data_IF_953964210823
#
_entry.id   IF_953964210823
#
_cell.length_a   1.000
_cell.length_b   1.000
_cell.length_c   1.000
_cell.angle_alpha   90.00
_cell.angle_beta   90.00
_cell.angle_gamma   90.00
#
_symmetry.space_group_name_H-M   'P 1'
#
loop_
_entity.id
_entity.type
_entity.pdbx_description
1 polymer ?
#
# COMPACT_ATOMS: atom_id res chain seq x y z
N UNK A 1 43.39 9.81 48.06
CA UNK A 1 44.68 10.03 50.00
C UNK A 1 46.31 10.27 49.00
N UNK A 2 46.84 11.27 49.27
CA UNK A 2 46.09 12.92 49.07
C UNK A 2 47.40 14.08 48.24
N UNK A 3 46.74 14.88 48.22
CA UNK A 3 47.53 16.34 48.43
C UNK A 3 48.24 16.83 47.34
N UNK A 4 48.55 18.53 46.81
CA UNK A 4 48.28 19.91 47.57
C UNK A 4 47.80 20.60 46.56
N UNK A 5 46.48 21.74 47.05
CA UNK A 5 46.45 22.81 47.80
C UNK A 5 47.57 23.67 46.88
N UNK A 6 47.28 25.15 46.04
CA UNK A 6 46.22 26.13 46.62
C UNK A 6 46.79 27.37 46.49
N UNK A 7 46.33 28.56 45.51
CA UNK A 7 46.94 29.68 45.90
C UNK A 7 45.39 30.77 45.26
N UNK A 8 45.04 31.40 46.63
CA UNK A 8 43.87 32.08 46.73
C UNK A 8 44.34 33.80 46.34
N UNK A 9 43.51 34.37 45.94
CA UNK A 9 43.60 35.87 46.01
C UNK A 9 42.33 36.38 46.70
N UNK A 10 42.59 37.06 47.72
CA UNK A 10 40.92 37.48 48.50
C UNK A 10 40.49 39.00 48.10
N UNK A 11 39.22 39.44 47.85
CA UNK A 11 38.38 40.42 48.93
C UNK A 11 37.74 41.52 48.52
N UNK A 12 36.60 41.97 48.85
CA UNK A 12 36.39 42.00 50.26
C UNK A 12 34.45 42.45 49.55
N UNK A 13 34.12 42.73 50.68
CA UNK A 13 32.46 42.77 51.30
C UNK A 13 32.46 44.20 50.68
N UNK A 14 30.63 44.30 50.24
CA UNK A 14 29.90 45.87 51.12
C UNK A 14 28.60 45.47 50.87
N UNK A 15 28.03 46.28 51.66
CA UNK A 15 26.53 45.86 52.18
C UNK A 15 25.53 47.06 51.39
N UNK A 16 24.29 46.31 50.96
CA UNK A 16 23.07 47.09 51.16
C UNK A 16 22.67 48.03 50.08
N UNK A 17 21.51 48.06 49.61
CA UNK A 17 20.56 48.94 50.03
C UNK A 17 19.34 48.59 48.68
N UNK A 18 18.03 48.75 49.35
CA UNK A 18 16.59 48.85 48.44
C UNK A 18 16.29 50.13 47.51
N UNK A 19 15.35 49.25 46.54
CA UNK A 19 14.29 50.03 45.79
C UNK A 19 13.35 49.28 44.78
N UNK A 20 11.98 49.53 45.71
CA UNK A 20 11.04 49.19 44.54
C UNK A 20 10.77 48.37 43.78
N UNK A 21 9.84 47.39 43.23
CA UNK A 21 8.67 47.35 42.51
C UNK A 21 7.90 48.10 42.06
N UNK A 22 7.23 48.87 40.49
CA UNK A 22 5.98 48.50 40.46
C UNK A 22 5.22 47.46 39.79
N UNK A 23 3.71 47.92 39.84
CA UNK A 23 2.83 46.50 39.78
C UNK A 23 2.81 45.53 38.96
N UNK A 24 2.03 44.50 38.59
CA UNK A 24 1.32 43.65 38.02
C UNK A 24 -0.46 43.97 37.92
N UNK A 25 -0.22 44.37 36.85
CA UNK A 25 -1.76 44.29 36.13
C UNK A 25 -2.50 42.86 35.49
N UNK A 26 -3.20 42.62 35.85
CA UNK A 26 -3.53 41.20 35.38
C UNK A 26 -4.55 40.77 34.40
N UNK A 27 -4.52 39.87 33.45
CA UNK A 27 -5.59 39.39 32.45
C UNK A 27 -5.45 38.06 33.19
N UNK A 28 -7.36 37.92 32.44
CA UNK A 28 -7.62 36.42 32.96
C UNK A 28 -7.73 35.46 32.53
N UNK A 29 -7.22 34.32 33.06
CA UNK A 29 -8.31 33.11 32.77
C UNK A 29 -8.87 32.53 32.11
N UNK A 30 -8.17 31.65 31.19
CA UNK A 30 -8.85 30.39 30.25
C UNK A 30 -7.97 29.42 29.97
N UNK A 31 -7.42 28.37 30.31
CA UNK A 31 -8.19 27.12 30.93
C UNK A 31 -7.30 26.25 31.57
N UNK A 32 -7.03 26.07 32.74
CA UNK A 32 -6.38 24.95 33.36
C UNK A 32 -5.43 24.16 33.29
N UNK A 33 -4.51 23.88 34.13
CA UNK A 33 -3.32 22.59 34.69
C UNK A 33 -4.34 22.22 35.66
N UNK A 34 -4.60 21.03 35.69
CA UNK A 34 -4.26 19.67 36.63
C UNK A 34 -4.12 18.27 36.12
N UNK A 35 -2.87 17.81 36.04
CA UNK A 35 -2.29 17.04 36.73
C UNK A 35 -2.50 16.13 37.89
N UNK A 36 -2.66 14.73 37.34
CA UNK A 36 -2.26 13.41 38.16
C UNK A 36 -2.80 12.62 38.03
N UNK A 37 -2.36 10.86 37.07
CA UNK A 37 -1.13 10.20 37.53
C UNK A 37 -2.21 8.85 38.31
N UNK A 38 -2.39 8.15 38.70
CA UNK A 38 -1.59 6.63 38.16
C UNK A 38 -2.35 5.82 37.73
N UNK A 39 -1.04 4.77 36.87
CA UNK A 39 -0.65 3.64 36.48
C UNK A 39 -0.93 2.66 35.27
N UNK A 40 -0.02 2.03 34.96
CA UNK A 40 1.44 1.41 35.14
C UNK A 40 2.41 1.64 34.24
N UNK A 41 3.60 1.22 34.08
CA UNK A 41 4.23 0.98 32.88
C UNK A 41 4.65 -0.09 32.98
N UNK A 42 5.03 -1.19 31.54
CA UNK A 42 5.46 -2.12 31.32
C UNK A 42 6.15 -1.70 30.18
N UNK A 43 7.34 -2.71 30.37
CA UNK A 43 8.73 -1.94 29.41
C UNK A 43 8.85 -2.79 28.27
N UNK A 44 8.41 -2.38 27.52
CA UNK A 44 9.15 -2.47 25.82
C UNK A 44 9.52 -0.96 25.43
N UNK A 45 10.88 -0.91 25.42
CA UNK A 45 10.95 0.66 24.37
C UNK A 45 10.45 0.32 22.97
N UNK A 46 9.46 1.21 22.53
CA UNK A 46 9.38 1.79 21.89
C UNK A 46 10.46 2.27 21.02
N UNK A 47 11.40 2.15 20.95
CA UNK A 47 12.53 2.69 19.56
C UNK A 47 11.66 3.75 18.46
N UNK A 48 10.87 4.57 19.15
CA UNK A 48 9.55 5.89 17.68
C UNK A 48 11.32 6.18 17.20
N UNK A 49 11.66 6.04 16.08
CA UNK A 49 12.23 7.38 15.08
C UNK A 49 11.50 8.32 14.57
N UNK A 50 11.54 9.59 15.52
CA UNK A 50 10.76 11.04 15.21
C UNK A 50 10.10 11.10 13.31
N UNK A 51 9.05 11.53 13.66
CA UNK A 51 8.60 11.15 12.07
C UNK A 51 8.73 12.73 11.44
N UNK A 52 9.46 13.07 10.17
CA UNK A 52 8.90 13.90 9.24
C UNK A 52 7.95 13.02 8.27
N UNK A 53 6.92 13.03 8.36
CA UNK A 53 5.69 12.48 7.81
C UNK A 53 6.08 13.43 6.26
N UNK A 54 6.79 12.84 5.29
CA UNK A 54 6.85 13.35 3.86
C UNK A 54 6.31 12.06 2.69
N UNK A 55 5.16 12.01 2.33
CA UNK A 55 4.32 11.29 1.36
C UNK A 55 5.59 10.93 0.26
N UNK A 56 6.13 9.45 0.36
CA UNK A 56 7.05 8.67 -0.68
C UNK A 56 5.80 7.64 -2.01
N UNK A 57 6.09 8.26 -2.75
CA UNK A 57 5.40 7.47 -4.26
C UNK A 57 6.85 6.42 -4.59
N UNK A 58 6.32 5.34 -5.44
CA UNK A 58 7.27 4.20 -5.15
C UNK A 58 8.25 4.85 -6.32
N UNK A 59 7.49 5.77 -7.34
CA UNK A 59 8.48 6.58 -8.16
C UNK A 59 9.80 7.17 -7.75
N UNK A 60 9.18 8.24 -6.33
CA UNK A 60 10.43 8.48 -5.79
C UNK A 60 11.40 7.48 -4.97
N UNK A 61 10.61 6.48 -4.59
CA UNK A 61 11.66 6.09 -4.09
C UNK A 61 12.82 4.95 -4.73
N UNK A 62 12.21 4.95 -6.24
CA UNK A 62 12.88 4.31 -7.40
C UNK A 62 13.81 5.05 -7.35
N UNK A 63 13.93 6.54 -7.37
CA UNK A 63 14.53 7.83 -7.87
C UNK A 63 15.77 7.77 -6.94
N UNK A 64 15.29 8.07 -5.67
CA UNK A 64 15.93 8.21 -4.20
C UNK A 64 17.67 6.76 -4.36
N UNK A 65 17.10 5.49 -5.04
CA UNK A 65 17.79 4.67 -4.17
C UNK A 65 18.94 5.03 -6.09
N UNK A 66 18.01 5.24 -7.22
CA UNK A 66 18.74 5.05 -8.70
C UNK A 66 19.61 6.29 -8.14
N UNK A 67 19.50 7.66 -7.84
CA UNK A 67 20.55 8.47 -7.63
C UNK A 67 21.62 7.93 -6.33
N UNK A 68 21.19 7.53 -5.13
CA UNK A 68 22.08 7.25 -4.15
C UNK A 68 23.49 6.38 -5.22
N UNK A 69 22.66 5.29 -6.25
CA UNK A 69 23.98 4.81 -6.85
C UNK A 69 24.62 5.01 -7.81
N UNK A 70 24.08 6.11 -8.50
CA UNK A 70 24.99 6.98 -9.53
C UNK A 70 25.82 8.42 -8.80
N UNK A 71 25.11 8.43 -7.46
CA UNK A 71 25.61 10.38 -6.92
C UNK A 71 25.83 9.79 -5.53
N UNK A 72 26.65 9.01 -4.72
CA UNK A 72 26.63 9.05 -3.72
C UNK A 72 27.24 10.14 -2.77
N UNK A 73 26.20 11.25 -2.58
CA UNK A 73 26.50 12.35 -1.51
C UNK A 73 25.33 12.14 -0.33
N UNK A 74 25.47 12.91 0.58
CA UNK A 74 25.17 13.16 1.85
C UNK A 74 24.02 13.25 1.71
N UNK A 75 23.14 13.62 1.06
CA UNK A 75 21.84 14.24 1.08
C UNK A 75 20.72 12.81 0.30
N UNK A 76 21.79 12.59 -0.91
CA UNK A 76 21.25 10.96 -0.91
C UNK A 76 21.08 9.55 -0.41
N UNK A 77 22.05 9.67 0.62
CA UNK A 77 22.62 8.96 1.77
C UNK A 77 21.59 9.74 2.91
N UNK A 78 21.29 10.16 3.02
CA UNK A 78 20.11 10.37 4.16
C UNK A 78 18.65 10.33 3.72
N UNK A 79 18.17 10.29 2.47
CA UNK A 79 17.27 10.53 2.02
C UNK A 79 16.73 8.72 1.79
N UNK A 80 17.96 7.94 1.04
CA UNK A 80 17.50 6.42 1.43
C UNK A 80 17.50 5.81 2.80
N UNK A 81 18.40 6.44 3.43
CA UNK A 81 18.09 5.99 4.75
C UNK A 81 16.73 6.07 5.57
N UNK A 82 16.11 7.36 4.89
CA UNK A 82 14.64 7.40 5.67
C UNK A 82 13.83 6.34 4.69
N UNK A 83 13.83 6.19 3.57
CA UNK A 83 13.49 5.23 2.77
C UNK A 83 13.41 4.11 2.48
N UNK A 84 14.75 3.98 3.68
CA UNK A 84 15.07 2.22 4.22
C UNK A 84 14.34 2.05 5.45
N UNK A 85 13.77 3.45 5.98
CA UNK A 85 13.25 2.86 7.59
C UNK A 85 11.57 2.84 7.27
N UNK A 86 11.05 4.09 6.43
CA UNK A 86 9.83 3.46 5.96
C UNK A 86 9.45 2.19 5.21
N UNK A 87 10.15 1.26 4.47
CA UNK A 87 10.07 0.27 3.64
C UNK A 87 10.33 -0.53 5.06
N UNK A 88 11.08 -0.79 6.14
CA UNK A 88 10.63 -1.49 7.28
C UNK A 88 9.72 -1.75 7.41
N UNK A 89 9.03 -0.26 8.24
CA UNK A 89 7.49 0.13 9.24
C UNK A 89 6.76 -0.72 8.11
N UNK A 90 6.94 -0.42 6.86
CA UNK A 90 5.78 -0.74 5.74
C UNK A 90 5.68 -2.03 5.64
N UNK A 91 7.07 -3.14 5.79
CA UNK A 91 6.94 -4.39 5.79
C UNK A 91 6.70 -5.43 7.07
N UNK A 92 6.30 -4.64 8.31
CA UNK A 92 6.08 -4.73 9.53
C UNK A 92 4.96 -4.66 9.59
N UNK A 93 3.71 -3.97 8.76
CA UNK A 93 2.33 -3.23 9.15
C UNK A 93 1.78 -3.72 7.97
N UNK A 94 2.68 -4.62 7.28
CA UNK A 94 1.76 -5.27 5.77
C UNK A 94 1.12 -6.39 5.97
N UNK A 95 -0.20 -6.86 5.79
CA UNK A 95 -0.94 -8.00 6.26
C UNK A 95 0.22 -9.20 5.71
N UNK A 96 0.45 -10.39 6.42
CA UNK A 96 1.02 -11.55 6.61
C UNK A 96 0.63 -12.05 4.72
N UNK A 97 -1.03 -12.25 4.62
CA UNK A 97 -1.27 -12.64 3.16
C UNK A 97 -1.25 -12.15 1.78
N UNK A 98 -1.12 -10.37 2.41
CA UNK A 98 -0.34 -9.80 0.78
C UNK A 98 0.72 -9.58 0.87
N UNK A 99 1.96 -10.52 1.83
CA UNK A 99 3.17 -10.01 1.30
C UNK A 99 3.78 -10.70 0.25
N UNK A 100 2.96 -11.80 -0.22
CA UNK A 100 4.13 -11.70 -1.58
C UNK A 100 3.30 -11.16 -2.84
N UNK A 101 2.17 -10.57 -2.87
CA UNK A 101 1.34 -10.07 -3.95
C UNK A 101 2.82 -8.26 -3.77
N UNK A 102 2.28 -7.70 -2.40
CA UNK A 102 3.10 -6.40 -2.35
C UNK A 102 4.64 -6.71 -2.79
N UNK A 103 4.91 -8.05 -2.71
CA UNK A 103 6.36 -8.02 -2.57
C UNK A 103 7.02 -8.56 -4.41
N UNK A 104 5.52 -8.97 -4.76
CA UNK A 104 5.87 -8.83 -6.26
C UNK A 104 5.53 -7.58 -7.40
N UNK A 105 4.73 -7.06 -6.83
CA UNK A 105 4.58 -5.82 -6.86
C UNK A 105 5.59 -5.01 -7.10
N UNK A 106 5.32 -3.64 -7.21
CA UNK A 106 5.84 -2.36 -7.60
C UNK A 106 6.79 -1.53 -6.16
N UNK A 107 5.95 -1.76 -4.95
CA UNK A 107 6.63 -1.57 -3.52
C UNK A 107 7.92 -2.86 -3.92
N UNK A 108 7.49 -3.90 -4.00
CA UNK A 108 8.82 -5.02 -3.85
C UNK A 108 9.30 -4.53 -4.94
N UNK A 109 9.40 -4.45 -6.00
CA UNK A 109 10.45 -3.99 -7.20
C UNK A 109 11.01 -2.70 -6.48
N UNK A 110 11.00 -1.75 -6.47
CA UNK A 110 11.72 -0.38 -5.47
C UNK A 110 12.44 -0.98 -4.41
N UNK A 111 11.82 -1.93 -3.63
CA UNK A 111 12.28 -2.96 -2.48
C UNK A 111 13.47 -3.50 -2.74
N UNK A 112 13.49 -4.51 -4.02
CA UNK A 112 14.64 -4.73 -4.35
C UNK A 112 15.85 -4.74 -4.75
N UNK A 113 15.23 -2.70 -5.78
CA UNK A 113 16.17 -1.93 -6.12
C UNK A 113 17.20 -1.35 -5.00
N UNK A 114 16.45 -1.47 -3.82
CA UNK A 114 17.25 -0.88 -2.59
C UNK A 114 18.20 -1.83 -2.01
N UNK A 115 17.74 -3.10 -2.03
CA UNK A 115 18.42 -4.50 -1.57
C UNK A 115 19.46 -4.41 -2.57
N UNK A 116 19.56 -4.41 -3.56
CA UNK A 116 20.72 -4.70 -5.08
C UNK A 116 21.69 -3.49 -4.88
N UNK A 117 21.40 -2.08 -4.70
CA UNK A 117 21.66 -1.13 -4.24
C UNK A 117 23.12 -0.94 -3.24
N UNK A 118 23.78 0.17 -3.31
CA UNK A 118 25.05 0.74 -2.39
C UNK A 118 24.13 0.53 -0.74
N UNK A 119 23.13 0.92 -0.49
CA UNK A 119 22.34 1.70 0.49
C UNK A 119 22.59 0.23 1.68
N UNK A 120 22.39 -0.94 1.40
CA UNK A 120 22.89 -2.06 2.82
C UNK A 120 24.04 -2.16 3.29
N UNK A 121 24.98 -1.55 2.56
CA UNK A 121 26.99 -1.83 2.59
C UNK A 121 27.20 -0.72 3.06
N UNK A 122 26.11 0.31 3.24
CA UNK A 122 27.02 1.78 4.18
C UNK A 122 26.70 1.48 5.53
N UNK A 123 27.66 2.32 6.31
CA UNK A 123 27.64 2.13 8.04
C UNK A 123 26.33 2.67 8.49
N UNK A 124 26.09 1.72 9.09
CA UNK A 124 24.81 2.06 9.68
C UNK A 124 24.48 3.45 10.87
N UNK A 125 23.62 3.92 10.92
CA UNK A 125 23.95 4.95 12.56
C UNK A 125 23.66 4.45 13.55
N UNK A 126 23.71 4.97 14.56
CA UNK A 126 23.63 4.10 15.85
C UNK A 126 22.26 3.90 16.80
N UNK A 127 21.57 4.98 15.73
CA UNK A 127 20.30 4.16 16.14
C UNK A 127 19.41 3.24 14.93
N UNK A 128 19.99 3.25 13.79
CA UNK A 128 19.56 2.17 12.52
C UNK A 128 20.51 0.94 13.39
N UNK A 129 21.50 0.75 13.88
CA UNK A 129 22.01 -0.29 14.27
C UNK A 129 21.23 -1.23 15.51
N UNK A 130 20.96 0.07 16.77
CA UNK A 130 20.31 -0.75 17.98
C UNK A 130 18.30 -1.59 17.11
N UNK A 131 17.95 -0.62 15.96
CA UNK A 131 16.84 -1.25 15.45
C UNK A 131 17.11 -2.21 14.99
N UNK A 132 17.95 -2.60 13.79
CA UNK A 132 18.61 -3.71 13.21
C UNK A 132 18.63 -4.55 14.70
N UNK A 133 19.20 -4.42 15.79
CA UNK A 133 19.68 -5.90 16.84
C UNK A 133 18.15 -5.87 17.56
N UNK A 134 17.26 -5.01 17.66
CA UNK A 134 15.59 -5.21 18.01
C UNK A 134 15.28 -6.29 16.87
N UNK A 135 15.42 -5.73 15.64
CA UNK A 135 14.61 -6.56 15.00
C UNK A 135 15.39 -8.21 14.73
N UNK A 136 16.80 -8.15 14.55
CA UNK A 136 17.28 -9.23 14.49
C UNK A 136 16.93 -10.44 15.45
N UNK A 137 16.76 -9.74 16.55
CA UNK A 137 16.29 -10.97 18.38
C UNK A 137 14.82 -10.72 18.27
N UNK A 138 13.84 -9.83 17.54
CA UNK A 138 12.41 -10.53 16.91
C UNK A 138 12.53 -11.61 16.41
N UNK A 139 13.59 -11.81 15.07
CA UNK A 139 13.39 -12.46 14.19
C UNK A 139 13.48 -14.08 14.71
N UNK A 140 14.79 -13.86 15.35
CA UNK A 140 15.23 -15.16 16.61
C UNK A 140 14.21 -15.70 17.01
N UNK A 141 13.16 -15.08 17.86
CA UNK A 141 12.19 -15.60 18.47
C UNK A 141 10.67 -16.22 17.66
N UNK A 142 10.87 -15.11 16.76
CA UNK A 142 9.67 -15.49 16.05
C UNK A 142 9.37 -16.82 14.46
N UNK A 143 10.74 -17.11 14.31
CA UNK A 143 11.00 -17.91 13.82
C UNK A 143 9.57 -19.20 13.89
N UNK A 144 8.36 -19.51 12.81
CA UNK A 144 7.53 -20.65 12.87
C UNK A 144 6.54 -19.66 13.33
N UNK A 145 6.44 -18.67 13.39
CA UNK A 145 5.11 -17.55 13.70
C UNK A 145 4.76 -16.93 12.15
N UNK A 146 4.04 -16.49 11.99
CA UNK A 146 3.28 -16.06 10.21
C UNK A 146 3.57 -15.09 10.17
N UNK A 147 4.53 -14.03 11.07
CA UNK A 147 5.10 -13.03 11.25
C UNK A 147 6.18 -12.50 10.49
N UNK A 148 6.91 -14.52 10.50
CA UNK A 148 8.41 -14.28 10.23
C UNK A 148 8.59 -13.77 8.52
N UNK A 149 7.66 -13.58 7.75
CA UNK A 149 8.09 -13.52 6.57
C UNK A 149 8.37 -11.31 7.08
N UNK A 150 7.27 -10.91 7.33
CA UNK A 150 7.23 -9.47 7.82
C UNK A 150 8.54 -9.47 8.07
N UNK A 151 8.92 -9.82 9.45
CA UNK A 151 10.15 -9.74 9.94
C UNK A 151 11.80 -9.71 9.22
N UNK A 152 11.65 -10.83 8.06
CA UNK A 152 12.88 -10.76 7.66
C UNK A 152 12.63 -9.78 6.32
N UNK A 153 11.72 -9.43 5.37
CA UNK A 153 11.59 -8.18 4.93
C UNK A 153 11.83 -6.62 5.28
N UNK A 154 11.52 -6.61 7.03
CA UNK A 154 11.90 -5.86 7.94
C UNK A 154 13.53 -5.71 7.78
N UNK A 155 14.10 -6.67 8.07
CA UNK A 155 15.68 -6.51 8.80
C UNK A 155 16.72 -6.54 7.58
N UNK A 156 16.28 -7.29 6.54
CA UNK A 156 17.17 -7.65 5.52
C UNK A 156 17.81 -6.70 4.72
N UNK A 157 17.36 -5.39 4.67
CA UNK A 157 17.96 -4.14 4.47
C UNK A 157 19.03 -3.45 5.24
N UNK A 158 19.56 -3.99 6.58
CA UNK A 158 20.12 -3.72 7.72
C UNK A 158 21.19 -4.46 7.33
N UNK A 159 21.65 -5.83 7.07
CA UNK A 159 22.56 -6.95 6.57
C UNK A 159 23.31 -6.41 4.97
N UNK A 160 24.54 -6.56 4.96
CA UNK A 160 25.61 -6.67 3.79
C UNK A 160 25.28 -7.58 3.65
N UNK A 161 25.67 -8.20 2.43
CA UNK A 161 25.80 -9.38 1.26
C UNK A 161 26.75 -10.46 2.44
N UNK A 162 25.79 -11.39 2.64
CA UNK A 162 26.18 -12.87 3.27
C UNK A 162 26.38 -12.72 4.68
N UNK A 163 25.64 -11.48 5.10
CA UNK A 163 25.80 -11.46 6.74
C UNK A 163 24.47 -11.54 6.97
N UNK A 164 23.43 -12.39 7.14
CA UNK A 164 22.69 -13.16 7.27
C UNK A 164 22.48 -14.59 6.94
N UNK A 165 22.23 -15.24 7.98
CA UNK A 165 22.09 -16.74 7.63
C UNK A 165 21.12 -17.52 8.99
N UNK A 166 19.61 -17.73 8.24
CA UNK A 166 18.51 -18.44 8.57
C UNK A 166 18.92 -19.90 8.44
N UNK A 167 18.85 -20.46 9.48
CA UNK A 167 18.97 -22.14 9.70
C UNK A 167 17.81 -22.89 8.66
N UNK A 168 18.17 -23.61 7.55
CA UNK A 168 17.05 -24.61 6.85
C UNK A 168 16.07 -23.60 5.96
N UNK A 169 16.79 -22.52 5.56
CA UNK A 169 16.22 -21.35 4.75
C UNK A 169 14.68 -22.13 3.51
N UNK A 170 15.03 -23.35 2.91
CA UNK A 170 13.69 -23.75 2.34
C UNK A 170 12.87 -24.28 2.94
N UNK A 171 12.66 -24.26 4.57
CA UNK A 171 11.60 -24.20 5.48
C UNK A 171 10.89 -23.26 6.25
N UNK A 172 11.85 -22.01 5.99
CA UNK A 172 11.43 -20.91 7.29
C UNK A 172 11.24 -19.75 6.01
N UNK A 173 11.48 -19.72 4.53
CA UNK A 173 11.79 -18.86 3.90
C UNK A 173 10.28 -18.91 2.95
N UNK A 174 9.49 -18.55 2.49
CA UNK A 174 8.86 -18.79 1.41
C UNK A 174 9.10 -18.85 0.22
N UNK A 175 8.42 -19.74 -0.57
CA UNK A 175 9.26 -20.10 -2.33
C UNK A 175 9.26 -18.88 -2.79
N UNK A 176 8.32 -17.85 -2.91
CA UNK A 176 8.56 -16.29 -3.57
C UNK A 176 9.61 -15.49 -3.17
N UNK A 177 10.10 -15.72 -1.79
CA UNK A 177 11.30 -15.01 -1.25
C UNK A 177 12.58 -15.20 -1.36
N UNK A 178 12.73 -16.76 -0.93
CA UNK A 178 13.98 -18.14 -1.10
C UNK A 178 14.71 -17.47 -2.37
N UNK A 179 14.16 -17.33 -3.80
CA UNK A 179 14.98 -16.40 -4.60
C UNK A 179 16.09 -15.51 -4.25
N UNK A 180 15.55 -14.22 -3.66
CA UNK A 180 15.91 -12.90 -3.47
C UNK A 180 17.06 -12.55 -2.08
N UNK A 181 16.33 -13.98 -1.25
CA UNK A 181 17.37 -13.88 -0.40
C UNK A 181 18.48 -14.95 -0.17
N UNK A 182 18.44 -15.66 -1.00
CA UNK A 182 19.24 -16.49 -1.46
C UNK A 182 20.45 -16.26 -2.46
N UNK A 183 20.10 -14.76 -3.29
CA UNK A 183 20.94 -13.97 -3.93
C UNK A 183 22.16 -13.29 -3.16
N UNK A 184 21.41 -12.71 -1.81
CA UNK A 184 21.57 -12.09 -1.44
C UNK A 184 22.39 -12.27 0.14
N UNK A 185 21.81 -13.61 0.29
CA UNK A 185 22.62 -13.96 1.83
C UNK A 185 23.05 -15.19 1.98
N UNK A 186 22.58 -16.27 0.96
CA UNK A 186 23.21 -17.46 1.31
C UNK A 186 23.55 -18.24 -0.86
N UNK A 187 24.48 -17.33 -1.26
CA UNK A 187 24.85 -17.90 -2.50
C UNK A 187 25.32 -19.20 -2.96
N UNK A 188 25.65 -20.21 -1.56
CA UNK A 188 25.65 -21.66 -2.05
C UNK A 188 24.29 -22.28 -2.10
N UNK A 189 23.32 -21.25 -1.23
CA UNK A 189 21.68 -21.78 -1.17
C UNK A 189 21.09 -21.40 -2.83
N UNK A 190 21.44 -20.63 -3.29
CA UNK A 190 21.17 -19.69 -4.83
C UNK A 190 21.90 -21.35 -5.74
N UNK A 191 22.94 -21.38 -5.63
CA UNK A 191 23.54 -22.79 -6.20
C UNK A 191 22.22 -24.33 -6.23
N UNK A 192 22.51 -24.18 -5.09
CA UNK A 192 21.49 -25.57 -4.89
C UNK A 192 20.13 -25.30 -5.93
N UNK A 193 20.14 -24.14 -5.38
CA UNK A 193 18.41 -24.20 -6.08
C UNK A 193 18.56 -24.14 -8.03
N UNK A 194 19.52 -23.53 -8.20
CA UNK A 194 19.74 -23.40 -9.25
C UNK A 194 20.25 -25.36 -10.38
N UNK A 195 20.32 -25.97 -9.83
CA UNK A 195 20.50 -27.19 -9.54
C UNK A 195 19.60 -28.45 -9.44
N UNK A 196 18.82 -28.06 -8.86
CA UNK A 196 17.67 -28.45 -8.57
C UNK A 196 16.59 -28.11 -9.90
N UNK A 197 16.39 -27.01 -10.24
CA UNK A 197 15.95 -26.24 -11.68
C UNK A 197 16.05 -26.56 -12.81
N UNK A 198 17.60 -27.28 -12.95
CA UNK A 198 18.33 -27.88 -13.98
C UNK A 198 18.42 -29.25 -13.69
N UNK A 199 18.30 -29.78 -12.47
CA UNK A 199 17.98 -31.58 -12.91
C UNK A 199 16.77 -32.29 -13.12
N UNK A 200 15.73 -31.28 -13.47
CA UNK A 200 13.98 -31.88 -13.79
C UNK A 200 13.55 -32.37 -15.05
N UNK A 201 14.98 -31.72 -16.04
CA UNK A 201 14.36 -32.18 -17.79
C UNK A 201 14.93 -33.17 -17.71
N UNK A 202 13.99 -34.38 -18.07
CA UNK A 202 14.22 -35.93 -18.89
C UNK A 202 13.67 -36.95 -18.16
N UNK A 203 12.14 -36.95 -18.76
CA UNK A 203 11.64 -38.19 -19.34
C UNK A 203 10.24 -38.51 -19.35
N UNK A 204 9.70 -38.14 -20.33
CA UNK A 204 8.07 -38.43 -20.79
C UNK A 204 7.99 -39.70 -20.57
N UNK A 205 6.55 -39.83 -20.02
CA UNK A 205 5.37 -41.18 -20.45
C UNK A 205 4.17 -41.05 -19.56
N UNK A 206 3.21 -40.85 -20.32
CA UNK A 206 1.87 -41.96 -19.66
C UNK A 206 1.05 -41.38 -18.53
N UNK A 207 0.17 -40.64 -18.48
CA UNK A 207 -0.76 -40.53 -17.40
C UNK A 207 -1.94 -41.47 -18.19
N UNK A 208 -2.82 -42.23 -17.71
CA UNK A 208 -4.15 -42.89 -17.89
C UNK A 208 -5.37 -41.80 -18.07
N UNK A 209 -5.99 -41.96 -18.82
CA UNK A 209 -7.00 -41.14 -19.38
C UNK A 209 -7.81 -41.57 -17.76
N UNK A 210 -7.98 -40.63 -16.91
CA UNK A 210 -9.38 -40.28 -16.07
C UNK A 210 -10.36 -39.31 -16.79
N UNK A 211 -11.22 -39.41 -17.32
CA UNK A 211 -12.69 -38.63 -18.22
C UNK A 211 -12.15 -37.00 -17.10
N UNK A 212 -11.82 -36.50 -17.46
CA UNK A 212 -11.84 -35.24 -16.86
C UNK A 212 -13.27 -34.44 -17.39
N UNK A 213 -14.51 -33.47 -16.78
CA UNK A 213 -16.00 -33.16 -17.23
C UNK A 213 -14.97 -31.70 -18.89
N UNK A 214 -15.52 -31.81 -19.68
CA UNK A 214 -15.62 -30.89 -20.62
C UNK A 214 -14.67 -29.42 -20.08
N UNK A 215 -13.76 -29.05 -20.68
CA UNK A 215 -12.99 -27.81 -20.77
C UNK A 215 -14.56 -27.05 -20.14
N UNK A 216 -15.08 -26.10 -19.19
CA UNK A 216 -15.85 -24.66 -19.55
C UNK A 216 -14.89 -23.86 -20.35
N UNK A 217 -15.63 -23.19 -21.48
CA UNK A 217 -15.46 -22.59 -22.66
C UNK A 217 -15.16 -21.21 -22.09
N UNK A 218 -14.12 -20.97 -21.52
CA UNK A 218 -13.66 -19.27 -20.60
C UNK A 218 -14.39 -18.27 -22.23
N UNK A 219 -15.02 -17.62 -21.97
CA UNK A 219 -15.19 -16.38 -22.53
C UNK A 219 -14.00 -15.26 -23.01
N UNK A 220 -13.20 -15.43 -24.78
CA UNK A 220 -11.85 -14.53 -24.33
C UNK A 220 -12.79 -13.02 -25.35
N UNK A 221 -14.05 -12.76 -25.69
CA UNK A 221 -14.88 -11.95 -26.17
C UNK A 221 -13.57 -10.22 -25.45
N UNK A 222 -13.15 -9.74 -26.23
CA UNK A 222 -12.60 -8.30 -25.62
C UNK A 222 -13.57 -7.22 -24.99
N UNK A 223 -12.78 -6.76 -24.08
CA UNK A 223 -14.09 -6.14 -22.76
C UNK A 223 -14.40 -4.55 -23.68
N UNK A 224 -15.17 -4.13 -23.77
CA UNK A 224 -15.48 -3.06 -24.18
C UNK A 224 -14.52 -1.17 -23.56
N UNK A 225 -14.93 -0.87 -24.62
CA UNK A 225 -13.72 0.58 -24.14
C UNK A 225 -15.00 2.09 -23.96
N UNK A 226 -14.56 2.41 -22.94
CA UNK A 226 -15.39 3.91 -22.82
C UNK A 226 -13.85 5.04 -22.90
N UNK A 227 -12.78 4.70 -22.81
CA UNK A 227 -12.37 6.02 -22.90
C UNK A 227 -10.67 5.27 -24.06
N UNK A 228 -10.44 6.30 -24.72
CA UNK A 228 -9.11 6.26 -25.14
C UNK A 228 -8.11 6.09 -24.56
N UNK A 229 -7.81 7.15 -23.41
CA UNK A 229 -6.55 6.56 -22.85
C UNK A 229 -7.05 5.35 -21.95
N UNK A 230 -6.14 4.28 -22.21
CA UNK A 230 -6.36 2.92 -21.12
C UNK A 230 -4.64 2.83 -20.14
N UNK A 231 -4.69 1.70 -19.82
CA UNK A 231 -3.46 0.91 -19.39
C UNK A 231 -2.74 2.36 -18.58
N UNK A 232 -1.58 1.93 -19.17
CA UNK A 232 -0.59 2.97 -18.42
C UNK A 232 -0.92 4.81 -17.96
N UNK A 233 -1.55 5.07 -19.19
CA UNK A 233 -2.02 6.15 -19.27
C UNK A 233 -3.15 6.72 -18.30
N UNK A 234 -3.87 5.51 -17.74
CA UNK A 234 -5.03 5.85 -16.84
C UNK A 234 -4.59 5.72 -15.47
N UNK A 235 -3.38 5.03 -15.16
CA UNK A 235 -2.69 4.85 -13.59
C UNK A 235 -2.31 6.14 -12.74
N UNK A 236 -2.02 6.80 -13.20
CA UNK A 236 -1.80 8.21 -12.83
C UNK A 236 -2.87 9.14 -12.15
N UNK A 237 -4.50 8.87 -12.84
CA UNK A 237 -5.56 9.49 -12.50
C UNK A 237 -5.81 8.76 -11.11
N UNK A 238 -5.45 7.45 -10.53
CA UNK A 238 -5.89 6.68 -9.77
C UNK A 238 -5.32 7.47 -8.00
N UNK A 239 -4.24 7.88 -8.19
CA UNK A 239 -3.72 9.43 -7.60
C UNK A 239 -3.51 10.16 -7.58
N UNK A 240 -4.20 10.90 -8.74
CA UNK A 240 -4.13 12.00 -8.72
C UNK A 240 -4.93 12.88 -8.30
N UNK A 241 -4.60 13.30 -7.07
CA UNK A 241 -5.42 14.22 -6.39
C UNK A 241 -6.62 15.48 -6.80
N UNK A 242 -5.87 16.74 -8.02
CA UNK A 242 -6.68 16.71 -9.06
C UNK A 242 -7.86 16.41 -9.43
N UNK A 243 -7.41 14.97 -10.16
CA UNK A 243 -8.73 14.27 -10.69
C UNK A 243 -10.11 13.51 -9.60
N UNK A 244 -9.20 13.09 -8.54
CA UNK A 244 -10.14 12.65 -7.58
C UNK A 244 -10.97 13.71 -6.88
N UNK A 245 -10.39 15.24 -6.58
CA UNK A 245 -11.22 15.79 -5.77
C UNK A 245 -11.70 16.93 -6.90
N UNK A 246 -11.41 16.74 -8.27
CA UNK A 246 -12.62 17.58 -9.63
C UNK A 246 -13.87 16.23 -9.54
N UNK A 247 -13.32 15.34 -9.23
CA UNK A 247 -14.80 14.10 -9.54
C UNK A 247 -15.66 14.47 -8.06
N UNK A 248 -14.74 14.19 -7.09
CA UNK A 248 -15.32 14.22 -6.00
C UNK A 248 -16.77 15.44 -5.92
N UNK A 249 -16.05 16.76 -6.43
CA UNK A 249 -16.92 18.10 -6.30
C UNK A 249 -17.80 18.13 -7.33
N UNK A 250 -17.55 17.34 -8.92
CA UNK A 250 -18.77 17.52 -9.24
C UNK A 250 -19.59 16.37 -9.02
N UNK A 251 -19.61 15.35 -8.63
CA UNK A 251 -20.64 14.37 -7.59
C UNK A 251 -21.24 15.24 -6.57
N UNK A 252 -20.69 16.04 -5.44
CA UNK A 252 -21.35 16.62 -4.36
C UNK A 252 -22.37 17.42 -5.31
N UNK A 253 -21.65 18.33 -6.55
CA UNK A 253 -22.44 19.44 -6.91
C UNK A 253 -23.84 18.50 -7.58
N UNK A 254 -23.79 17.47 -8.09
CA UNK A 254 -24.86 16.94 -9.06
C UNK A 254 -26.08 16.10 -8.20
N UNK A 255 -25.51 15.94 -6.52
CA UNK A 255 -26.39 15.80 -5.35
C UNK A 255 -27.53 17.14 -5.02
N UNK A 256 -26.56 18.24 -5.65
CA UNK A 256 -27.16 19.59 -4.63
C UNK A 256 -28.22 20.30 -6.49
N UNK A 257 -27.67 19.93 -7.39
CA UNK A 257 -28.43 20.41 -8.47
C UNK A 257 -28.24 19.48 -9.57
N UNK A 258 -29.11 18.52 -9.63
CA UNK A 258 -29.05 17.42 -10.77
C UNK A 258 -29.62 17.85 -12.23
N UNK A 259 -30.42 18.96 -12.11
CA UNK A 259 -30.74 19.42 -13.91
C UNK A 259 -29.47 20.54 -14.56
N UNK A 260 -28.40 20.36 -14.08
CA UNK A 260 -27.34 21.25 -14.63
C UNK A 260 -26.51 20.22 -15.94
N UNK A 261 -27.17 20.64 -17.03
CA UNK A 261 -25.95 20.12 -18.28
C UNK A 261 -24.52 19.66 -18.57
N UNK A 262 -24.41 21.26 -18.32
CA UNK A 262 -22.79 21.08 -18.10
C UNK A 262 -21.88 20.38 -17.26
N UNK A 263 -22.50 20.10 -15.65
CA UNK A 263 -22.40 19.52 -14.84
C UNK A 263 -21.96 17.72 -15.01
N UNK A 264 -23.30 17.37 -15.92
CA UNK A 264 -23.86 16.56 -16.64
C UNK A 264 -22.84 15.91 -17.05
N UNK A 265 -23.00 16.80 -18.23
CA UNK A 265 -21.45 16.59 -19.55
C UNK A 265 -20.33 16.23 -19.08
N UNK A 266 -19.62 17.05 -18.12
CA UNK A 266 -18.33 16.38 -16.82
C UNK A 266 -18.85 15.39 -16.52
N UNK A 267 -19.58 14.82 -15.74
CA UNK A 267 -19.19 14.11 -14.68
C UNK A 267 -19.83 12.59 -15.52
N UNK A 268 -20.42 12.92 -16.90
CA UNK A 268 -20.04 11.54 -18.06
C UNK A 268 -18.77 11.18 -18.06
N UNK A 269 -18.11 12.35 -18.83
CA UNK A 269 -16.37 12.13 -19.39
C UNK A 269 -15.37 11.63 -18.15
N UNK A 270 -15.50 12.06 -16.51
CA UNK A 270 -15.47 11.42 -15.51
C UNK A 270 -15.63 10.03 -15.61
N UNK A 271 -16.70 9.67 -15.46
CA UNK A 271 -17.63 8.09 -15.29
C UNK A 271 -16.87 7.29 -16.66
N UNK A 272 -16.87 7.82 -17.51
CA UNK A 272 -16.01 7.05 -18.51
C UNK A 272 -14.44 6.78 -18.54
N UNK A 273 -13.73 7.20 -17.46
CA UNK A 273 -12.77 7.00 -17.44
C UNK A 273 -12.19 6.35 -15.79
N UNK A 274 -13.52 6.50 -15.67
CA UNK A 274 -13.04 5.30 -13.81
C UNK A 274 -13.54 4.36 -14.53
N UNK A 275 -14.98 3.76 -15.71
CA UNK A 275 -14.96 2.89 -16.08
C UNK A 275 -13.96 2.18 -16.63
N UNK A 276 -13.07 2.78 -17.22
CA UNK A 276 -11.64 2.22 -18.01
C UNK A 276 -10.88 1.85 -17.30
N UNK A 277 -11.02 2.44 -16.08
CA UNK A 277 -9.71 2.30 -15.07
C UNK A 277 -10.45 0.82 -14.77
N UNK A 278 -11.65 0.86 -14.41
CA UNK A 278 -12.06 -0.55 -13.74
C UNK A 278 -11.77 -1.47 -14.67
N UNK A 279 -11.84 -1.72 -15.65
CA UNK A 279 -11.39 -2.50 -16.92
C UNK A 279 -10.39 -2.83 -17.32
N UNK A 280 -9.31 -1.95 -17.01
CA UNK A 280 -8.24 -1.95 -16.85
C UNK A 280 -6.95 -2.09 -16.05
N UNK A 281 -7.22 -2.28 -14.53
CA UNK A 281 -6.70 -2.58 -13.45
C UNK A 281 -6.58 -4.01 -13.42
N UNK A 282 -5.16 -4.85 -12.95
CA UNK A 282 -5.52 -6.11 -12.84
C UNK A 282 -6.21 -6.88 -12.26
N UNK A 283 -6.68 -7.90 -12.12
CA UNK A 283 -7.86 -8.60 -11.31
C UNK A 283 -7.50 -8.41 -10.26
N UNK A 284 -5.82 -9.00 -9.64
CA UNK A 284 -5.69 -9.59 -8.54
C UNK A 284 -5.30 -7.92 -7.52
N UNK A 285 -5.66 -6.75 -8.36
CA UNK A 285 -4.96 -5.15 -7.65
C UNK A 285 -6.91 -4.75 -7.25
N UNK A 286 -8.15 -5.52 -7.86
CA UNK A 286 -9.03 -4.87 -7.42
C UNK A 286 -9.57 -4.66 -6.34
N UNK A 287 -9.50 -4.89 -5.21
CA UNK A 287 -9.66 -5.13 -4.20
C UNK A 287 -9.10 -4.38 -3.38
N UNK A 288 -7.75 -3.98 -3.43
CA UNK A 288 -6.76 -3.60 -3.02
C UNK A 288 -7.07 -1.71 -3.66
N UNK A 289 -7.61 -1.80 -5.35
CA UNK A 289 -8.01 -0.03 -6.00
C UNK A 289 -9.68 0.31 -5.14
N UNK A 290 -10.24 -0.61 -4.89
CA UNK A 290 -11.48 -0.85 -4.02
C UNK A 290 -11.69 0.19 -2.87
N UNK A 291 -10.57 -0.31 -1.52
CA UNK A 291 -10.26 -0.28 -0.45
C UNK A 291 -9.60 1.23 -1.00
N UNK A 292 -9.02 1.52 -2.00
CA UNK A 292 -7.81 2.94 -1.79
C UNK A 292 -9.20 4.50 -2.14
N UNK A 293 -8.57 5.58 -1.88
CA UNK A 293 -9.84 6.63 -2.08
C UNK A 293 -10.49 6.85 -3.66
N UNK A 294 -9.82 6.06 -4.34
CA UNK A 294 -9.95 6.07 -5.96
C UNK A 294 -11.75 4.96 -5.51
N UNK A 295 -11.67 3.96 -4.74
CA UNK A 295 -12.59 2.87 -4.69
C UNK A 295 -13.82 3.55 -3.90
N UNK A 296 -13.31 4.77 -2.66
CA UNK A 296 -14.56 5.61 -2.22
C UNK A 296 -14.99 6.54 -3.16
N UNK A 297 -14.21 6.90 -4.35
CA UNK A 297 -15.07 7.80 -5.30
C UNK A 297 -15.89 7.22 -6.24
N UNK A 298 -15.68 6.07 -6.69
CA UNK A 298 -16.31 5.13 -7.15
C UNK A 298 -17.80 4.87 -6.81
N UNK A 299 -17.73 4.20 -5.76
CA UNK A 299 -18.69 3.77 -4.73
C UNK A 299 -19.89 5.26 -4.55
N UNK A 300 -19.44 6.59 -4.30
CA UNK A 300 -19.69 7.63 -4.08
C UNK A 300 -20.38 7.90 -5.21
N UNK A 301 -19.87 7.54 -6.50
CA UNK A 301 -20.19 7.96 -7.98
C UNK A 301 -22.00 6.84 -8.32
N UNK A 302 -21.70 5.70 -7.61
CA UNK A 302 -22.28 4.36 -7.93
C UNK A 302 -23.78 4.97 -6.96
N UNK A 303 -24.09 5.14 -5.82
CA UNK A 303 -24.60 6.12 -5.00
C UNK A 303 -25.43 7.20 -5.32
N UNK A 304 -25.03 7.97 -6.15
CA UNK A 304 -25.23 9.33 -6.46
C UNK A 304 -26.50 9.12 -7.40
N UNK A 305 -26.62 8.27 -7.92
CA UNK A 305 -27.89 8.10 -9.34
C UNK A 305 -27.84 8.37 -10.13
N UNK A 306 -26.05 8.94 -10.73
CA UNK A 306 -26.16 9.23 -11.94
C UNK A 306 -25.97 7.50 -13.11
N UNK A 307 -25.89 7.00 -12.62
CA UNK A 307 -26.14 5.53 -13.61
C UNK A 307 -27.76 5.83 -13.90
N UNK A 308 -28.35 6.94 -13.61
CA UNK A 308 -30.15 6.67 -14.49
C UNK A 308 -30.11 8.03 -15.64
N UNK A 309 -28.79 8.64 -15.68
CA UNK A 309 -28.79 9.30 -16.76
C UNK A 309 -28.71 9.18 -18.07
N UNK A 310 -29.31 9.67 -19.32
CA UNK A 310 -29.04 9.65 -20.36
C UNK A 310 -27.64 9.56 -20.93
N UNK A 311 -27.41 8.12 -21.88
CA UNK A 311 -26.32 8.02 -22.29
C UNK A 311 -26.28 8.09 -23.25
N UNK A 312 -25.04 8.37 -23.86
CA UNK A 312 -24.67 8.67 -25.83
C UNK A 312 -25.05 6.91 -26.23
N UNK A 313 -25.65 6.53 -27.25
CA UNK A 313 -25.47 5.29 -28.24
C UNK A 313 -24.23 4.09 -28.01
N UNK A 314 -23.28 4.87 -28.32
CA UNK A 314 -22.10 4.06 -28.07
C UNK A 314 -21.65 3.61 -26.73
N UNK A 315 -21.53 4.67 -25.72
CA UNK A 315 -21.73 4.29 -24.19
C UNK A 315 -23.34 3.04 -24.16
N UNK A 316 -24.00 3.21 -24.05
CA UNK A 316 -24.99 2.25 -24.16
C UNK A 316 -24.70 0.77 -25.09
N UNK A 317 -24.27 1.06 -25.79
CA UNK A 317 -23.56 -0.14 -26.55
C UNK A 317 -22.42 -1.05 -25.84
N UNK A 318 -21.54 -0.22 -25.06
CA UNK A 318 -20.61 -0.37 -24.02
C UNK A 318 -20.92 -0.70 -22.68
N UNK A 319 -22.33 -0.45 -22.31
CA UNK A 319 -22.46 -1.06 -21.52
C UNK A 319 -23.33 -2.38 -21.00
N UNK A 320 -24.26 -2.77 -22.62
CA UNK A 320 -24.88 -3.68 -22.96
C UNK A 320 -23.92 -4.68 -23.12
N UNK A 321 -22.83 -4.76 -23.79
CA UNK A 321 -21.71 -5.50 -23.76
C UNK A 321 -20.86 -6.09 -22.29
N UNK A 322 -21.17 -4.94 -21.48
CA UNK A 322 -20.99 -5.54 -20.09
C UNK A 322 -21.54 -6.51 -19.60
N UNK A 323 -22.83 -6.21 -19.23
CA UNK A 323 -23.91 -6.74 -18.57
C UNK A 323 -23.93 -8.36 -19.07
N UNK A 324 -23.06 -8.39 -20.73
CA UNK A 324 -23.40 -9.43 -21.33
C UNK A 324 -22.26 -10.83 -20.55
N UNK A 325 -20.93 -9.72 -20.40
CA UNK A 325 -20.57 -10.68 -19.66
C UNK A 325 -19.97 -10.80 -18.33
N UNK A 326 -20.59 -9.97 -17.76
CA UNK A 326 -21.00 -9.82 -16.26
C UNK A 326 -22.36 -11.29 -16.20
N UNK A 327 -23.18 -11.13 -16.73
CA UNK A 327 -24.23 -12.26 -16.47
C UNK A 327 -23.51 -13.51 -16.89
N UNK A 328 -22.24 -13.93 -17.01
CA UNK A 328 -21.87 -15.24 -17.46
C UNK A 328 -20.94 -15.74 -16.51
N UNK A 329 -20.50 -14.35 -15.89
CA UNK A 329 -19.14 -14.35 -15.12
C UNK A 329 -17.90 -15.36 -15.53
N UNK A 330 -17.95 -16.00 -16.67
CA UNK A 330 -16.70 -16.87 -17.19
C UNK A 330 -15.86 -16.00 -18.01
N UNK A 331 -15.69 -14.55 -18.24
CA UNK A 331 -14.61 -14.31 -18.48
C UNK A 331 -13.34 -13.88 -17.90
N UNK A 332 -12.42 -14.40 -18.16
CA UNK A 332 -11.17 -13.81 -17.06
C UNK A 332 -11.15 -12.25 -16.05
N UNK A 333 -11.84 -11.05 -16.84
CA UNK A 333 -12.33 -10.11 -16.01
C UNK A 333 -13.42 -9.63 -15.72
N UNK A 334 -14.06 -11.00 -15.75
CA UNK A 334 -15.94 -10.80 -15.11
C UNK A 334 -15.80 -9.76 -13.71
N UNK A 335 -14.76 -9.67 -12.91
CA UNK A 335 -14.98 -8.75 -11.52
C UNK A 335 -15.08 -7.71 -12.35
N UNK A 336 -13.76 -7.15 -13.06
CA UNK A 336 -13.79 -5.71 -13.77
C UNK A 336 -14.47 -5.39 -14.52
N UNK A 337 -15.42 -6.07 -15.21
CA UNK A 337 -16.67 -5.69 -16.13
C UNK A 337 -17.97 -5.41 -15.09
N UNK A 338 -18.00 -6.00 -14.28
CA UNK A 338 -18.95 -6.14 -12.85
C UNK A 338 -18.81 -4.63 -12.68
N UNK A 339 -17.49 -4.21 -11.85
CA UNK A 339 -17.05 -3.11 -11.16
C UNK A 339 -17.27 -1.72 -12.40
N UNK A 340 -17.22 -1.90 -13.39
CA UNK A 340 -17.34 -0.90 -14.50
C UNK A 340 -19.04 -0.83 -14.72
N UNK A 341 -19.99 -1.99 -14.63
CA UNK A 341 -21.02 -1.87 -15.01
C UNK A 341 -21.74 -1.56 -13.74
N UNK A 342 -21.51 -1.27 -12.34
CA UNK A 342 -22.24 -0.54 -11.87
C UNK A 342 -21.96 0.74 -11.57
N UNK A 343 -21.40 1.13 -12.53
CA UNK A 343 -21.31 2.62 -12.81
C UNK A 343 -22.21 3.07 -13.37
N UNK A 344 -23.08 1.98 -14.19
CA UNK A 344 -23.98 2.68 -15.10
C UNK A 344 -24.99 1.80 -15.18
N UNK A 345 -25.51 0.60 -13.83
CA UNK A 345 -26.44 -0.23 -13.97
C UNK A 345 -26.47 0.20 -12.17
N UNK A 346 -28.06 0.58 -12.32
CA UNK A 346 -28.86 0.65 -10.61
C UNK A 346 -28.11 -0.60 -9.65
N UNK A 347 -27.38 0.02 -8.79
CA UNK A 347 -27.01 -1.50 -7.76
C UNK A 347 -28.23 -2.53 -7.77
N UNK A 348 -29.55 -1.83 -7.55
CA UNK A 348 -31.16 -2.95 -8.04
C UNK A 348 -31.25 -3.79 -8.57
N UNK A 349 -30.67 -3.23 -9.80
CA UNK A 349 -30.98 -4.22 -11.35
C UNK A 349 -30.22 -4.95 -11.72
N UNK A 350 -28.81 -5.25 -10.84
CA UNK A 350 -27.93 -6.07 -10.84
C UNK A 350 -27.93 -7.49 -10.22
N UNK A 351 -28.45 -8.32 -11.05
CA UNK A 351 -29.04 -9.89 -10.69
C UNK A 351 -27.83 -10.58 -10.94
N UNK A 352 -27.64 -11.02 -9.75
CA UNK A 352 -26.00 -12.62 -9.80
C UNK A 352 -26.73 -13.63 -9.63
N UNK A 353 -27.86 -13.82 -9.55
CA UNK A 353 -28.33 -15.29 -8.86
C UNK A 353 -27.50 -16.49 -9.01
N UNK A 354 -26.89 -16.18 -10.15
CA UNK A 354 -25.93 -17.43 -10.79
C UNK A 354 -24.34 -17.00 -10.18
N UNK A 355 -23.96 -16.08 -9.80
CA UNK A 355 -22.70 -15.71 -10.07
C UNK A 355 -21.65 -15.67 -8.27
N UNK A 356 -23.17 -15.25 -7.21
CA UNK A 356 -22.78 -15.04 -5.85
C UNK A 356 -22.05 -16.13 -5.50
N UNK A 357 -21.83 -17.01 -5.81
CA UNK A 357 -20.92 -18.29 -5.77
C UNK A 357 -19.28 -18.10 -5.91
N UNK A 358 -19.19 -16.95 -6.91
CA UNK A 358 -17.99 -16.64 -7.73
C UNK A 358 -17.19 -15.55 -7.42
N UNK A 359 -18.41 -14.54 -6.47
CA UNK A 359 -18.35 -13.56 -6.26
C UNK A 359 -16.82 -13.81 -5.15
N UNK A 360 -15.60 -12.81 -5.13
CA UNK A 360 -15.10 -12.66 -3.78
C UNK A 360 -16.67 -12.07 -2.42
N UNK A 361 -15.80 -12.18 -0.70
CA UNK A 361 -16.71 -11.95 0.10
C UNK A 361 -16.44 -10.44 0.43
N UNK A 362 -15.70 -9.38 -0.15
CA UNK A 362 -15.88 -8.20 0.00
C UNK A 362 -16.61 -7.40 -0.60
N UNK A 363 -16.88 -8.16 -1.89
CA UNK A 363 -17.59 -7.75 -3.11
C UNK A 363 -19.03 -7.94 -2.71
N UNK A 364 -19.41 -9.16 -2.66
CA UNK A 364 -20.69 -9.57 -1.71
C UNK A 364 -21.14 -8.53 -0.80
N UNK A 365 -20.43 -8.10 0.16
CA UNK A 365 -20.66 -7.06 1.09
C UNK A 365 -20.94 -5.83 0.99
N UNK A 366 -20.12 -5.59 -0.29
CA UNK A 366 -20.23 -4.01 -0.79
C UNK A 366 -21.72 -3.96 -1.37
N UNK A 367 -21.77 -4.88 -2.30
CA UNK A 367 -23.08 -5.18 -3.10
C UNK A 367 -23.90 -5.28 -2.45
N UNK A 368 -24.35 -5.57 -1.31
CA UNK A 368 -25.31 -5.71 0.35
C UNK A 368 -25.84 -4.17 0.73
N UNK A 369 -24.37 -3.43 0.63
CA UNK A 369 -24.78 -2.04 0.94
C UNK A 369 -25.01 -1.39 0.12
N UNK A 370 -24.86 -1.06 -1.08
CA UNK A 370 -25.20 -0.30 -2.25
C UNK A 370 -26.57 -0.58 -2.19
N UNK A 371 -27.00 -1.77 -2.72
CA UNK A 371 -28.10 -2.38 -2.91
C UNK A 371 -29.16 -1.53 -1.77
N UNK A 372 -28.47 -2.09 -0.22
CA UNK A 372 -29.29 -0.84 0.65
C UNK A 372 -29.47 0.35 0.52
N UNK A 373 -28.49 0.92 0.31
CA UNK A 373 -28.31 2.67 -0.17
C UNK A 373 -29.43 3.07 -1.05
N UNK A 374 -29.48 2.28 -1.83
CA UNK A 374 -30.06 2.41 -3.36
C UNK A 374 -31.82 2.17 -3.58
N UNK A 375 -32.33 1.22 -2.17
CA UNK A 375 -33.46 1.39 -2.07
C UNK A 375 -34.10 2.26 -1.22
N UNK A 376 -33.20 3.21 -0.51
CA UNK A 376 -33.70 4.43 0.54
C UNK A 376 -33.29 5.60 -0.34
N UNK A 377 -33.20 5.54 -1.67
CA UNK A 377 -33.60 6.54 -2.64
C UNK A 377 -34.20 6.35 -3.63
N UNK A 378 -34.98 5.19 -3.89
CA UNK A 378 -35.94 4.79 -4.48
C UNK A 378 -37.36 5.50 -4.27
#
# INVERSE_FOLDING_TARGET
MPSLRSLFGRGSHSHAQLASEPPIEPVPAAVAQSVNRLVSTSPQDEIELPMEITAWSVRRLQTIFTTLDQSPNQQAVQDAQAARNCFTRFWLSAPVDCLEILYSGPIGEAYRLMLRGILPALPLRPIDERWKAGLSQRLLKAFGHHETPNLLLAVMPYYDRNAMKVADPARQIPEWLLSDYAERCDPQLLQKLRLRQQGGNGATAGSPAMLAPAPAQTDTRPLPLFSEKRGEDCLPLIQDNEFLGRMSGLINLYAIDPSDAELKRELAVLRRQVAQIWLDVDPGQLETLYRAPFGQLSQNLIGSGFSREAMPPEEDAARRRLGEIVATMRHPRALNALMAALLYYPASKVNLSSAEKVLPEWLLQELTTLRSRASQQG
#
